data_IF_393604536193
#
_entry.id   IF_393604536193
#
_cell.length_a   1.000
_cell.length_b   1.000
_cell.length_c   1.000
_cell.angle_alpha   90.00
_cell.angle_beta   90.00
_cell.angle_gamma   90.00
#
_symmetry.space_group_name_H-M   'P 1'
#
loop_
_entity.id
_entity.type
_entity.pdbx_description
1 polymer ?
#
# COMPACT_ATOMS: atom_id res chain seq x y z
N UNK A 1 3.77 6.43 -9.35
CA UNK A 1 3.26 8.09 -8.79
C UNK A 1 3.96 9.45 -9.16
N UNK A 2 3.69 10.79 -9.13
CA UNK A 2 4.03 11.94 -9.40
C UNK A 2 4.00 12.62 -8.15
N UNK A 3 5.55 12.92 -7.47
CA UNK A 3 5.85 14.11 -6.63
C UNK A 3 5.07 15.37 -6.72
N UNK A 4 5.00 15.74 -8.13
CA UNK A 4 4.55 17.13 -9.33
C UNK A 4 6.31 18.01 -8.28
N UNK A 5 5.96 19.51 -8.51
CA UNK A 5 7.02 20.25 -8.45
C UNK A 5 6.51 21.73 -7.50
N UNK A 6 6.84 21.88 -6.16
CA UNK A 6 6.54 22.50 -5.16
C UNK A 6 7.02 22.43 -3.64
N UNK A 7 6.71 22.96 -2.89
CA UNK A 7 7.46 23.00 -1.10
C UNK A 7 6.60 22.53 -0.42
N UNK A 8 5.51 22.00 -0.61
CA UNK A 8 4.20 21.47 0.43
C UNK A 8 4.24 19.32 0.84
N UNK A 9 4.21 19.61 1.80
CA UNK A 9 4.23 17.74 2.53
C UNK A 9 2.74 17.48 2.60
N UNK A 10 1.93 17.26 1.34
CA UNK A 10 0.67 16.67 1.16
C UNK A 10 0.83 15.27 1.02
N UNK A 11 0.34 14.69 1.88
CA UNK A 11 -0.02 13.38 2.18
C UNK A 11 -1.21 12.54 1.08
N UNK A 12 -0.84 12.04 0.26
CA UNK A 12 -1.89 11.99 -1.09
C UNK A 12 -1.73 9.94 -0.78
N UNK A 13 -2.63 9.90 -1.53
CA UNK A 13 -2.84 8.52 -2.63
C UNK A 13 -2.68 8.00 -3.50
N UNK A 14 -1.92 7.23 -4.20
CA UNK A 14 -1.55 6.48 -5.95
C UNK A 14 -1.91 4.97 -5.44
N UNK A 15 -2.62 4.62 -7.09
CA UNK A 15 -2.34 3.30 -7.16
C UNK A 15 -1.23 2.77 -7.67
N UNK A 16 -0.21 1.73 -7.58
CA UNK A 16 0.32 0.95 -8.05
C UNK A 16 -0.13 -0.16 -8.64
N UNK A 17 0.13 0.18 -9.93
CA UNK A 17 -0.01 -0.70 -10.77
C UNK A 17 0.59 -2.21 -10.64
N UNK A 18 1.91 -2.61 -9.78
CA UNK A 18 2.64 -3.24 -9.57
C UNK A 18 2.18 -4.44 -8.81
N UNK A 19 1.49 -3.81 -7.80
CA UNK A 19 1.16 -4.53 -6.13
C UNK A 19 -0.51 -4.74 -6.76
N UNK A 20 -0.78 -3.86 -7.56
CA UNK A 20 -2.31 -3.27 -7.55
C UNK A 20 -3.17 -2.79 -6.51
N UNK A 21 -2.51 -2.02 -5.68
CA UNK A 21 -2.60 -1.44 -4.29
C UNK A 21 -2.78 0.16 -4.35
N UNK A 22 -3.39 0.57 -3.41
CA UNK A 22 -3.33 2.04 -3.42
C UNK A 22 -2.26 2.43 -1.89
N UNK A 23 -0.99 3.23 -2.26
CA UNK A 23 -0.31 3.48 -1.49
C UNK A 23 -0.09 5.44 -0.91
N UNK A 24 0.59 5.38 0.18
CA UNK A 24 0.55 6.73 0.11
C UNK A 24 1.84 7.42 -0.49
N UNK A 25 1.61 8.83 -0.46
CA UNK A 25 3.07 9.35 -1.06
C UNK A 25 2.96 10.77 -0.38
N UNK A 26 4.05 11.22 -0.35
CA UNK A 26 3.81 12.87 -0.15
C UNK A 26 3.91 13.53 -2.16
N UNK A 27 2.82 14.18 -1.95
CA UNK A 27 2.52 14.89 -3.30
C UNK A 27 3.47 16.92 -2.65
N UNK A 28 3.87 17.76 -3.37
CA UNK A 28 4.60 18.83 -3.10
C UNK A 28 3.88 20.00 -3.30
N UNK A 29 2.75 19.80 -4.20
CA UNK A 29 1.12 21.09 -4.36
C UNK A 29 1.48 21.54 -5.65
N UNK A 30 2.00 21.44 -6.43
CA UNK A 30 1.82 21.71 -7.80
C UNK A 30 2.52 20.57 -8.83
N UNK A 31 1.50 20.59 -9.89
CA UNK A 31 1.93 19.82 -11.36
C UNK A 31 1.61 18.29 -10.95
N UNK A 32 2.19 17.29 -11.14
CA UNK A 32 1.75 15.84 -11.31
C UNK A 32 0.86 15.23 -12.19
N UNK A 33 0.05 14.20 -12.06
CA UNK A 33 -1.44 13.35 -12.97
C UNK A 33 -1.70 12.75 -12.16
N UNK A 34 -2.89 12.72 -12.96
CA UNK A 34 -4.36 11.74 -12.09
C UNK A 34 -3.75 10.73 -11.37
N UNK A 35 -3.05 9.99 -11.19
CA UNK A 35 -2.60 8.98 -10.25
C UNK A 35 -2.58 9.85 -8.78
N UNK A 36 -3.22 10.58 -8.39
CA UNK A 36 -3.17 11.27 -6.62
C UNK A 36 -4.74 11.74 -6.55
N UNK A 37 -5.17 10.98 -5.33
CA UNK A 37 -6.14 11.01 -4.31
C UNK A 37 -6.21 11.67 -3.16
N UNK A 38 -7.29 12.02 -2.30
CA UNK A 38 -7.13 12.92 -0.96
C UNK A 38 -7.39 11.23 -0.01
N UNK A 39 -7.88 10.64 -0.65
CA UNK A 39 -7.90 9.35 0.68
C UNK A 39 -7.68 8.32 -0.06
N UNK A 40 -7.42 6.91 0.59
CA UNK A 40 -7.04 5.27 0.06
C UNK A 40 -8.85 5.45 -0.51
N UNK A 41 -9.85 5.75 0.10
CA UNK A 41 -11.07 5.24 -0.25
C UNK A 41 -11.54 5.61 -1.54
N UNK A 42 -11.05 6.69 -1.98
CA UNK A 42 -11.11 7.41 -3.26
C UNK A 42 -10.14 6.73 -4.58
N UNK A 43 -9.08 6.21 -3.83
CA UNK A 43 -7.67 5.94 -5.38
C UNK A 43 -8.35 4.47 -5.47
N UNK A 44 -9.15 3.30 -4.37
CA UNK A 44 -9.64 2.09 -4.38
C UNK A 44 -10.93 1.99 -5.06
N UNK A 45 -11.78 3.03 -4.84
CA UNK A 45 -12.85 3.34 -5.46
C UNK A 45 -12.86 3.78 -7.05
N UNK A 46 -11.32 4.36 -7.31
CA UNK A 46 -11.12 4.68 -8.67
C UNK A 46 -10.65 3.63 -9.63
N UNK A 47 -9.70 2.72 -8.92
CA UNK A 47 -8.50 2.02 -9.37
C UNK A 47 -8.64 0.73 -8.33
N UNK A 48 -9.90 -0.36 -8.58
CA UNK A 48 -9.81 -1.57 -7.66
C UNK A 48 -8.81 -2.50 -7.73
N UNK A 49 -8.10 -2.34 -6.09
CA UNK A 49 -7.38 -3.10 -5.85
C UNK A 49 -7.89 -4.57 -5.87
N UNK A 50 -6.46 -5.55 -6.20
CA UNK A 50 -6.92 -6.65 -6.45
C UNK A 50 -7.24 -7.42 -5.07
N UNK A 51 -8.36 -8.53 -5.54
CA UNK A 51 -9.04 -9.10 -3.98
C UNK A 51 -7.85 -9.52 -2.92
N UNK A 52 -7.30 -9.16 -1.89
CA UNK A 52 -6.76 -10.01 -1.29
C UNK A 52 -7.34 -11.70 -0.90
N UNK A 53 -6.11 -12.63 -1.08
CA UNK A 53 -6.85 -14.08 -1.33
C UNK A 53 -7.27 -14.28 0.25
N UNK A 54 -6.58 -13.22 1.28
CA UNK A 54 -7.15 -13.25 2.70
C UNK A 54 -8.76 -12.60 2.89
N UNK A 55 -9.33 -12.57 3.14
CA UNK A 55 -10.70 -11.74 3.32
C UNK A 55 -10.69 -11.48 4.72
N UNK A 56 -9.58 -11.62 5.25
CA UNK A 56 -9.97 -10.67 6.74
C UNK A 56 -8.17 -9.59 6.81
N UNK A 57 -8.01 -8.58 7.07
CA UNK A 57 -6.89 -8.31 7.47
C UNK A 57 -6.20 -7.57 5.66
N UNK A 58 -5.22 -5.95 6.14
CA UNK A 58 -5.06 -5.60 4.87
C UNK A 58 -3.41 -5.71 5.04
N UNK A 59 -2.97 -6.34 3.66
CA UNK A 59 -1.28 -6.31 3.90
C UNK A 59 -0.37 -5.38 4.23
N UNK A 60 0.58 -5.43 4.69
CA UNK A 60 1.49 -4.59 5.13
C UNK A 60 2.08 -3.94 3.83
N UNK A 61 2.31 -3.06 3.18
CA UNK A 61 3.01 -2.84 2.25
C UNK A 61 4.07 -1.67 2.89
N UNK A 62 4.92 -1.51 1.83
CA UNK A 62 6.83 -1.24 2.99
C UNK A 62 6.49 0.23 1.77
N UNK A 63 7.52 0.90 2.18
CA UNK A 63 7.48 2.63 1.74
C UNK A 63 7.96 2.49 0.53
N UNK A 64 8.23 1.47 -0.48
CA UNK A 64 8.54 1.55 -1.85
C UNK A 64 7.75 1.10 -2.50
N UNK A 65 6.32 0.70 -1.74
CA UNK A 65 4.75 0.87 -2.70
C UNK A 65 4.65 -1.35 -2.62
N UNK A 66 5.69 -1.99 -2.29
CA UNK A 66 5.91 -3.36 -2.36
C UNK A 66 5.27 -4.05 -1.55
N UNK A 67 4.43 -4.84 -1.30
CA UNK A 67 3.50 -6.23 -0.29
C UNK A 67 5.07 -6.65 0.02
N UNK A 68 4.92 -6.38 1.69
CA UNK A 68 5.76 -7.11 2.68
C UNK A 68 5.54 -8.51 2.86
N UNK A 69 5.94 -9.62 2.05
CA UNK A 69 6.27 -10.93 1.80
C UNK A 69 7.46 -11.78 3.14
N UNK A 70 6.00 -12.31 4.02
CA UNK A 70 7.24 -13.24 5.23
C UNK A 70 7.13 -14.76 4.94
N UNK A 71 8.01 -15.38 5.72
CA UNK A 71 8.16 -16.81 5.23
C UNK A 71 8.25 -17.55 6.50
N UNK A 72 7.72 -18.87 6.21
CA UNK A 72 7.85 -19.91 7.60
C UNK A 72 9.45 -19.95 9.12
N UNK A 73 10.32 -19.66 7.89
CA UNK A 73 11.43 -19.09 8.33
C UNK A 73 11.70 -17.97 9.05
N UNK A 74 11.14 -16.61 8.32
CA UNK A 74 11.40 -15.55 8.86
C UNK A 74 10.05 -14.69 8.97
N UNK A 75 9.44 -14.91 10.30
CA UNK A 75 7.96 -14.54 10.71
C UNK A 75 8.54 -13.45 11.24
N UNK A 76 9.98 -12.72 11.66
CA UNK A 76 9.80 -11.59 12.08
C UNK A 76 10.26 -10.51 11.11
N UNK A 77 9.97 -10.12 9.81
CA UNK A 77 10.22 -9.39 9.13
C UNK A 77 8.64 -8.88 8.87
N UNK A 78 7.94 -9.36 9.57
CA UNK A 78 6.64 -8.19 9.20
C UNK A 78 6.71 -7.81 10.58
N UNK A 79 6.22 -6.33 10.49
CA UNK A 79 6.25 -4.93 12.15
C UNK A 79 5.08 -5.72 12.87
N UNK A 80 5.46 -5.17 14.09
CA UNK A 80 5.05 -5.25 15.18
C UNK A 80 3.16 -5.32 15.42
N UNK A 81 2.77 -4.79 14.24
CA UNK A 81 1.09 -4.93 14.18
C UNK A 81 0.60 -5.49 13.13
N UNK A 82 1.44 -6.68 12.59
CA UNK A 82 1.24 -7.36 11.33
C UNK A 82 1.82 -8.83 11.99
N UNK A 83 1.11 -9.61 11.75
CA UNK A 83 1.19 -11.77 11.41
C UNK A 83 1.52 -11.96 10.31
N UNK A 84 2.79 -12.74 10.22
CA UNK A 84 2.83 -13.75 8.75
C UNK A 84 1.67 -14.61 8.74
N UNK A 85 1.12 -14.47 7.57
CA UNK A 85 -0.06 -15.28 7.34
C UNK A 85 0.04 -16.61 6.11
N UNK A 86 0.43 -17.73 6.42
CA UNK A 86 0.84 -18.84 5.29
C UNK A 86 0.07 -19.39 4.88
N UNK A 87 -1.35 -18.44 4.19
CA UNK A 87 -2.62 -19.89 3.99
C UNK A 87 -1.91 -20.08 1.90
N UNK A 88 -1.62 -19.08 1.43
CA UNK A 88 -1.93 -19.09 0.12
C UNK A 88 -0.15 -18.26 -0.46
N UNK A 89 0.19 -17.32 -0.16
CA UNK A 89 1.20 -16.47 -0.32
C UNK A 89 1.28 -16.12 1.32
N UNK A 90 2.73 -16.23 1.61
CA UNK A 90 3.31 -15.90 2.80
C UNK A 90 3.55 -14.17 2.58
N UNK A 91 2.50 -14.02 3.38
CA UNK A 91 2.33 -12.17 3.74
C UNK A 91 2.29 -11.39 4.86
N UNK A 92 2.48 -10.50 5.18
CA UNK A 92 2.22 -9.79 6.13
C UNK A 92 1.02 -9.22 6.57
N UNK A 93 -0.07 -9.55 7.69
CA UNK A 93 -1.46 -9.29 7.46
C UNK A 93 -1.54 -8.16 8.68
N UNK A 94 -2.23 -7.33 8.94
CA UNK A 94 -2.69 -6.36 10.28
C UNK A 94 -3.61 -7.37 10.82
N UNK A 95 -2.78 -7.12 12.47
CA UNK A 95 -3.90 -7.48 13.24
C UNK A 95 -5.00 -6.51 13.62
N UNK A 96 -6.26 -7.60 13.37
CA UNK A 96 -7.61 -6.89 13.97
C UNK A 96 -7.74 -7.38 15.16
#
# INVERSE_FOLDING_TARGET
>A
MSKGNGHSVLNRWYFNTESKVCVSFVYTGRGGNSNNFISRQECVRTCPEYASPCPIGQPHIGLSGQITHCGATDPSICPTTYWCHGKLIYNCILKL
#
